data_IF_267806826452
#
_entry.id   IF_267806826452
#
_cell.length_a   1.000
_cell.length_b   1.000
_cell.length_c   1.000
_cell.angle_alpha   90.00
_cell.angle_beta   90.00
_cell.angle_gamma   90.00
#
_symmetry.space_group_name_H-M   'P 1'
#
loop_
_entity.id
_entity.type
_entity.pdbx_description
1 polymer ?
#
# COMPACT_ATOMS: atom_id res chain seq x y z
N UNK A 1 0.19 -9.23 -29.33
CA UNK A 1 0.05 -8.48 -28.72
C UNK A 1 0.08 -9.04 -26.82
N UNK A 2 1.29 -9.29 -26.24
CA UNK A 2 1.08 -10.23 -25.19
C UNK A 2 0.29 -10.24 -23.91
N UNK A 3 -0.46 -11.11 -23.37
CA UNK A 3 -1.60 -11.02 -22.48
C UNK A 3 -0.59 -10.11 -20.99
N UNK A 4 -0.87 -10.06 -20.61
CA UNK A 4 -0.20 -9.39 -19.16
C UNK A 4 -0.42 -11.04 -18.49
N UNK A 5 0.53 -11.45 -18.04
CA UNK A 5 0.54 -12.39 -17.17
C UNK A 5 1.15 -13.74 -17.78
N UNK A 6 1.38 -14.02 -18.77
CA UNK A 6 1.50 -14.69 -19.75
C UNK A 6 2.86 -15.41 -19.74
N UNK A 7 3.57 -14.39 -19.23
CA UNK A 7 4.77 -14.64 -18.66
C UNK A 7 5.20 -15.11 -17.33
N UNK A 8 4.19 -14.44 -16.52
CA UNK A 8 4.58 -15.25 -14.97
C UNK A 8 4.83 -16.98 -15.16
N UNK A 9 5.52 -17.46 -14.60
CA UNK A 9 5.30 -19.12 -14.27
C UNK A 9 4.67 -19.53 -13.20
N UNK A 10 4.06 -20.94 -13.32
CA UNK A 10 3.09 -21.14 -12.67
C UNK A 10 3.56 -21.60 -11.05
N UNK A 11 4.40 -21.44 -11.04
CA UNK A 11 5.42 -21.28 -9.71
C UNK A 11 6.26 -20.27 -9.57
N UNK A 12 6.29 -19.73 -8.52
CA UNK A 12 7.06 -18.33 -8.57
C UNK A 12 7.47 -18.59 -7.15
N UNK A 13 8.40 -17.23 -6.61
CA UNK A 13 8.59 -16.82 -5.39
C UNK A 13 8.56 -15.27 -5.14
N UNK A 14 8.00 -14.82 -3.53
CA UNK A 14 8.09 -13.77 -3.52
C UNK A 14 9.72 -13.60 -2.73
N UNK A 15 10.24 -12.52 -2.56
CA UNK A 15 11.78 -12.38 -1.98
C UNK A 15 11.34 -10.63 -1.20
N UNK A 16 11.35 -10.83 0.35
CA UNK A 16 11.37 -9.85 0.61
C UNK A 16 12.97 -9.06 1.12
N UNK A 17 13.02 -7.66 1.46
CA UNK A 17 14.04 -7.31 1.22
C UNK A 17 14.95 -7.96 2.37
N UNK A 18 14.61 -8.54 3.52
CA UNK A 18 15.57 -9.19 4.35
C UNK A 18 15.72 -10.59 3.91
N UNK A 19 15.53 -11.05 3.05
CA UNK A 19 15.82 -12.06 2.29
C UNK A 19 15.12 -13.54 2.52
N UNK A 20 13.81 -13.17 3.16
CA UNK A 20 12.92 -14.23 2.73
C UNK A 20 12.22 -14.55 2.08
N UNK A 21 12.06 -15.70 1.90
CA UNK A 21 11.50 -16.57 0.91
C UNK A 21 10.24 -16.87 0.78
N UNK A 22 9.00 -16.80 -0.13
CA UNK A 22 7.92 -17.19 0.08
C UNK A 22 7.46 -17.63 -1.18
N UNK A 23 6.77 -19.25 -1.14
CA UNK A 23 6.34 -19.84 -2.27
C UNK A 23 5.20 -19.40 -2.36
N UNK A 24 5.19 -18.85 -4.11
CA UNK A 24 3.64 -18.36 -4.70
C UNK A 24 3.17 -19.06 -6.07
N UNK A 25 1.84 -18.97 -6.47
CA UNK A 25 1.57 -20.14 -6.96
C UNK A 25 0.69 -18.91 -8.08
N UNK A 26 0.84 -18.92 -9.50
CA UNK A 26 -0.01 -18.41 -10.05
C UNK A 26 -0.98 -19.07 -10.85
N UNK A 27 -2.39 -19.09 -10.44
CA UNK A 27 -3.83 -19.40 -11.32
C UNK A 27 -4.14 -19.08 -12.55
N UNK A 28 -3.84 -19.42 -13.41
CA UNK A 28 -4.29 -19.03 -15.07
C UNK A 28 -5.42 -18.62 -15.24
N UNK A 29 -5.95 -19.68 -14.86
CA UNK A 29 -7.72 -19.65 -15.13
C UNK A 29 -7.95 -18.76 -14.68
N UNK A 30 -7.97 -18.04 -13.16
CA UNK A 30 -8.71 -17.38 -12.34
C UNK A 30 -7.97 -15.56 -12.46
N UNK A 31 -6.50 -15.92 -12.89
CA UNK A 31 -5.72 -14.54 -12.88
C UNK A 31 -5.34 -14.41 -11.51
N UNK A 32 -4.85 -15.28 -10.72
CA UNK A 32 -4.99 -14.73 -9.10
C UNK A 32 -3.14 -15.61 -9.00
N UNK A 33 -2.55 -13.97 -7.77
CA UNK A 33 -1.60 -15.25 -7.61
C UNK A 33 -1.82 -15.17 -5.88
N UNK A 34 -1.24 -16.69 -5.89
CA UNK A 34 -1.22 -16.95 -4.38
C UNK A 34 -0.29 -17.00 -3.36
N UNK A 35 -0.32 -17.00 -2.49
CA UNK A 35 1.18 -17.50 -1.44
C UNK A 35 1.30 -16.00 -0.05
N UNK A 36 0.31 -14.84 -0.42
CA UNK A 36 0.24 -13.42 0.61
C UNK A 36 0.03 -13.87 2.01
N UNK A 37 -0.54 -14.55 2.05
CA UNK A 37 -1.07 -15.65 3.48
C UNK A 37 0.28 -15.95 3.85
N UNK A 38 0.78 -16.98 3.33
CA UNK A 38 2.26 -17.25 3.83
C UNK A 38 3.31 -16.13 4.24
N UNK A 39 3.10 -14.77 3.74
CA UNK A 39 3.90 -13.45 3.96
C UNK A 39 3.25 -13.53 5.16
N UNK A 40 2.33 -12.83 5.49
CA UNK A 40 1.52 -12.19 6.61
C UNK A 40 2.02 -13.51 7.85
N UNK A 41 1.89 -15.31 7.91
CA UNK A 41 2.32 -15.78 8.55
C UNK A 41 3.64 -15.47 9.11
N UNK A 42 4.59 -15.70 7.70
CA UNK A 42 6.16 -15.52 7.96
C UNK A 42 6.50 -14.12 8.61
N UNK A 43 5.73 -13.39 9.10
CA UNK A 43 5.79 -11.57 9.29
C UNK A 43 5.01 -11.56 10.19
N UNK A 44 4.60 -12.57 10.81
CA UNK A 44 3.83 -12.83 12.40
C UNK A 44 2.42 -11.69 12.03
N UNK A 45 1.90 -11.28 11.14
CA UNK A 45 1.20 -10.37 10.60
C UNK A 45 -0.48 -10.90 10.91
N UNK A 46 -1.19 -10.55 10.82
CA UNK A 46 -2.34 -11.49 11.34
C UNK A 46 -3.12 -11.23 9.69
N UNK A 47 -2.65 -9.75 8.72
CA UNK A 47 -3.54 -9.16 7.77
C UNK A 47 -2.72 -8.19 6.96
N UNK A 48 -2.46 -7.55 6.11
CA UNK A 48 -2.24 -6.38 5.70
C UNK A 48 -3.05 -4.91 5.72
N UNK A 49 -4.02 -4.96 6.63
CA UNK A 49 -4.49 -3.44 6.93
C UNK A 49 -3.54 -2.80 7.85
N UNK A 50 -2.92 -2.77 8.26
CA UNK A 50 -1.46 -1.87 8.67
C UNK A 50 -0.76 -1.46 7.79
N UNK A 51 -0.56 -2.27 6.38
CA UNK A 51 0.38 -1.33 5.89
C UNK A 51 -0.43 -0.56 4.58
N UNK A 52 0.35 0.58 4.30
CA UNK A 52 -0.72 1.58 3.47
C UNK A 52 -0.26 0.92 2.19
N UNK A 53 0.53 0.39 1.40
CA UNK A 53 1.12 -0.09 0.22
C UNK A 53 2.05 -1.78 0.43
N UNK A 54 2.05 -2.41 -0.40
CA UNK A 54 2.91 -3.23 -0.72
C UNK A 54 2.78 -3.13 -2.44
N UNK A 55 4.45 -2.98 -2.53
CA UNK A 55 4.22 -3.08 -3.86
C UNK A 55 5.09 -4.53 -4.09
N UNK A 56 4.62 -4.95 -5.52
CA UNK A 56 5.46 -6.36 -6.32
C UNK A 56 5.40 -5.86 -7.28
N UNK A 57 7.27 -6.15 -7.28
CA UNK A 57 7.92 -5.55 -8.79
C UNK A 57 8.01 -7.43 -9.42
N UNK A 58 8.03 -7.38 -10.07
CA UNK A 58 7.93 -8.52 -11.47
C UNK A 58 8.89 -8.13 -12.26
N UNK A 59 10.50 -9.02 -12.48
CA UNK A 59 11.30 -9.31 -13.63
C UNK A 59 11.41 -9.88 -14.73
N UNK A 60 10.28 -10.06 -14.86
CA UNK A 60 10.12 -11.34 -15.46
C UNK A 60 10.58 -12.60 -15.07
N UNK A 61 11.19 -12.89 -14.30
CA UNK A 61 11.85 -14.12 -13.97
C UNK A 61 10.87 -15.22 -13.33
N UNK A 62 11.44 -15.78 -11.71
CA UNK A 62 10.30 -16.64 -10.48
C UNK A 62 10.43 -15.73 -9.68
N UNK A 63 10.81 -14.83 -10.03
CA UNK A 63 10.69 -13.78 -8.42
C UNK A 63 10.09 -12.29 -8.60
N UNK A 64 9.28 -12.53 -7.44
CA UNK A 64 8.74 -10.86 -6.87
C UNK A 64 9.14 -10.20 -6.07
N UNK A 65 9.83 -9.39 -6.11
CA UNK A 65 10.41 -8.87 -5.17
C UNK A 65 9.28 -7.96 -4.11
N UNK A 66 9.07 -8.00 -2.84
CA UNK A 66 8.01 -7.24 -2.30
C UNK A 66 8.59 -6.19 -1.59
N UNK A 67 8.51 -5.35 -1.42
CA UNK A 67 8.29 -4.03 -0.26
C UNK A 67 7.03 -3.76 0.14
N UNK A 68 6.88 -3.15 1.58
CA UNK A 68 6.07 -3.04 2.01
C UNK A 68 6.55 -1.89 2.93
N UNK A 69 5.35 -1.23 3.12
CA UNK A 69 5.23 0.65 3.71
C UNK A 69 4.31 0.74 4.23
N UNK A 70 4.07 1.51 5.61
CA UNK A 70 3.86 2.34 6.48
C UNK A 70 3.38 3.38 5.87
N UNK A 71 2.15 3.67 6.85
CA UNK A 71 0.88 5.00 6.93
C UNK A 71 1.90 6.51 6.64
N UNK A 72 3.95 6.29 6.90
CA UNK A 72 3.97 7.25 6.69
C UNK A 72 5.04 7.01 5.02
N UNK A 73 5.14 6.28 4.32
CA UNK A 73 5.41 6.10 2.59
C UNK A 73 6.55 5.60 3.60
N UNK A 74 7.25 5.63 4.04
CA UNK A 74 8.13 4.32 4.93
C UNK A 74 8.61 2.97 4.46
N UNK A 75 9.43 2.33 3.67
CA UNK A 75 9.60 1.11 3.46
C UNK A 75 9.86 0.53 4.99
N UNK A 76 8.90 -0.41 5.51
CA UNK A 76 9.55 -1.50 6.97
C UNK A 76 10.63 -1.95 6.88
N UNK A 77 11.12 -1.72 7.65
CA UNK A 77 12.27 -2.45 8.51
C UNK A 77 11.86 -3.80 9.07
N UNK A 78 12.72 -4.78 8.26
CA UNK A 78 12.27 -6.31 8.34
C UNK A 78 13.47 -7.03 9.22
N UNK A 79 12.70 -6.03 10.90
CA UNK A 79 13.90 -6.78 11.87
C UNK A 79 13.57 -8.32 12.20
N UNK A 80 14.58 -9.23 12.04
CA UNK A 80 14.55 -10.49 12.77
C UNK A 80 14.35 -10.89 14.12
N UNK A 81 14.46 -10.11 15.09
CA UNK A 81 13.93 -9.94 16.80
C UNK A 81 12.62 -9.48 16.50
N UNK A 82 12.19 -8.70 15.88
CA UNK A 82 10.69 -8.07 16.24
C UNK A 82 9.43 -8.94 15.27
N UNK A 83 10.05 -9.80 14.48
CA UNK A 83 9.58 -11.08 13.77
C UNK A 83 9.05 -12.03 14.60
N UNK A 84 10.85 -12.23 14.91
CA UNK A 84 10.54 -13.71 16.26
C UNK A 84 9.60 -13.66 17.20
N UNK A 85 9.43 -12.18 17.51
CA UNK A 85 9.45 -11.82 19.11
C UNK A 85 7.32 -11.23 18.56
N UNK A 86 7.23 -11.52 17.45
CA UNK A 86 5.43 -10.91 16.61
C UNK A 86 5.26 -9.20 17.16
N UNK A 87 6.36 -8.79 17.57
CA UNK A 87 6.34 -7.30 17.64
C UNK A 87 6.46 -6.24 16.61
N UNK A 88 7.06 -6.61 15.44
CA UNK A 88 6.91 -6.32 14.08
C UNK A 88 5.45 -5.41 13.50
N UNK A 89 4.50 -5.76 14.33
CA UNK A 89 3.40 -5.26 13.71
C UNK A 89 3.20 -3.81 14.55
N UNK A 90 4.06 -3.44 15.87
CA UNK A 90 3.94 -2.48 16.90
C UNK A 90 4.86 -1.01 16.14
N UNK A 91 6.01 -1.68 15.26
CA UNK A 91 6.70 -0.53 14.74
C UNK A 91 6.22 -0.16 13.70
N UNK A 92 4.64 -0.30 12.83
CA UNK A 92 4.04 0.28 12.12
C UNK A 92 3.28 1.58 12.44
N UNK A 93 3.24 2.64 11.71
CA UNK A 93 2.52 3.73 11.74
C UNK A 93 1.28 3.27 10.86
N UNK A 94 0.01 3.77 11.02
CA UNK A 94 -1.09 3.25 10.84
C UNK A 94 -0.93 4.27 9.22
N UNK A 95 -1.73 4.03 8.25
CA UNK A 95 -2.59 4.64 7.46
C UNK A 95 -3.18 6.24 8.24
N UNK A 96 -2.94 7.05 8.04
CA UNK A 96 -3.80 8.41 8.39
C UNK A 96 -4.26 9.13 7.77
N UNK A 97 -6.21 9.15 7.28
CA UNK A 97 -7.02 9.62 6.57
C UNK A 97 -7.23 10.71 7.35
N UNK A 98 -8.25 11.60 6.38
CA UNK A 98 -8.35 12.54 6.69
C UNK A 98 -10.54 12.78 6.07
N UNK A 99 -11.43 12.92 6.84
CA UNK A 99 -12.08 13.26 5.61
C UNK A 99 -12.38 15.25 5.07
N UNK A 100 -12.29 15.39 4.05
CA UNK A 100 -12.77 16.78 3.54
C UNK A 100 -14.45 16.83 3.40
N UNK A 101 -15.25 17.47 3.87
CA UNK A 101 -16.43 17.92 4.05
C UNK A 101 -16.51 18.75 3.07
N UNK A 102 -17.18 19.21 1.49
CA UNK A 102 -17.19 20.02 0.90
C UNK A 102 -18.55 20.62 1.32
N UNK A 103 -18.33 21.71 1.58
CA UNK A 103 -19.89 22.29 2.01
C UNK A 103 -20.22 23.33 0.72
N UNK A 104 -21.22 23.76 0.45
CA UNK A 104 -21.40 24.43 -0.47
C UNK A 104 -20.97 26.06 -0.42
N UNK A 105 -20.50 26.99 0.75
CA UNK A 105 -19.78 27.17 0.94
C UNK A 105 -18.60 27.28 -0.11
N UNK A 106 -18.03 26.02 -0.17
CA UNK A 106 -16.36 25.83 -0.08
C UNK A 106 -16.72 26.47 -1.79
N UNK A 107 -17.12 26.36 -2.11
CA UNK A 107 -17.36 26.48 -4.21
C UNK A 107 -17.73 27.88 -4.13
N UNK A 108 -17.89 28.79 -3.22
CA UNK A 108 -17.73 30.35 -3.90
C UNK A 108 -16.46 30.64 -4.54
N UNK A 109 -16.19 31.89 -5.40
CA UNK A 109 -15.23 32.08 -5.69
C UNK A 109 -14.36 32.92 -5.12
N UNK A 110 -14.62 33.37 -3.96
CA UNK A 110 -13.95 33.87 -2.42
C UNK A 110 -13.76 33.14 -1.32
N UNK A 111 -14.18 31.71 -1.19
CA UNK A 111 -13.89 30.24 -0.04
C UNK A 111 -12.50 29.71 -0.81
N UNK A 112 -11.10 29.75 -0.28
CA UNK A 112 -10.51 28.65 -0.62
C UNK A 112 -9.73 27.82 0.39
N UNK A 113 -10.29 28.03 1.62
CA UNK A 113 -9.46 27.55 2.80
C UNK A 113 -10.81 26.22 3.14
N UNK A 114 -9.85 25.42 3.11
CA UNK A 114 -10.43 23.78 3.94
C UNK A 114 -9.24 23.79 4.95
N UNK A 115 -9.93 23.94 6.51
CA UNK A 115 -9.04 23.13 7.40
C UNK A 115 -8.62 22.30 7.44
N UNK A 116 -7.01 21.87 7.64
CA UNK A 116 -6.82 20.67 7.55
C UNK A 116 -6.34 20.56 8.95
N UNK A 117 -6.84 19.30 10.02
CA UNK A 117 -6.18 18.84 11.23
C UNK A 117 -4.64 19.04 11.42
N UNK A 118 -4.43 19.44 12.27
CA UNK A 118 -2.75 19.46 12.26
C UNK A 118 -1.93 18.81 12.67
N UNK A 119 -2.69 16.86 12.48
CA UNK A 119 -1.70 15.82 12.57
C UNK A 119 -1.55 15.37 11.09
N UNK A 120 -2.20 15.98 10.20
CA UNK A 120 -1.74 15.94 8.48
C UNK A 120 -0.88 17.00 8.39
N UNK A 121 0.03 17.98 8.78
CA UNK A 121 0.59 19.46 8.60
C UNK A 121 1.78 18.13 7.78
N UNK A 122 2.27 17.69 8.14
CA UNK A 122 3.71 16.69 7.72
C UNK A 122 3.45 16.26 5.80
N UNK A 123 1.93 16.01 5.66
CA UNK A 123 1.21 15.09 4.65
C UNK A 123 1.13 16.48 3.98
N UNK A 124 0.56 17.60 4.29
CA UNK A 124 0.22 18.90 3.82
C UNK A 124 1.40 19.96 2.92
N UNK A 125 2.66 19.76 3.87
CA UNK A 125 4.26 20.38 3.48
C UNK A 125 4.54 19.29 1.97
N UNK A 126 4.46 18.52 1.77
CA UNK A 126 4.51 17.51 0.69
C UNK A 126 3.82 18.22 -0.40
N UNK A 127 2.68 18.41 -0.26
CA UNK A 127 2.04 18.92 -1.65
C UNK A 127 2.50 20.63 -1.83
N UNK A 128 2.40 20.76 -3.21
CA UNK A 128 3.27 21.68 -4.19
C UNK A 128 2.31 23.56 -3.67
N UNK A 129 2.82 24.50 -3.52
CA UNK A 129 2.15 25.66 -3.60
C UNK A 129 0.66 25.72 -3.91
N UNK A 130 0.51 24.92 -4.58
CA UNK A 130 -1.37 24.85 -5.00
C UNK A 130 -1.15 22.84 -5.51
N UNK A 131 -2.06 21.94 -4.93
CA UNK A 131 -2.68 21.24 -5.61
C UNK A 131 -4.34 21.31 -5.61
N UNK A 132 -4.76 21.08 -6.84
CA UNK A 132 -5.95 21.06 -7.09
C UNK A 132 -6.67 20.05 -6.79
N UNK A 133 -7.98 19.82 -6.20
CA UNK A 133 -8.95 18.50 -6.39
C UNK A 133 -10.35 18.86 -7.28
N UNK A 134 -10.27 18.05 -8.15
CA UNK A 134 -11.68 18.03 -8.87
C UNK A 134 -12.67 17.09 -7.73
N UNK A 135 -13.50 18.79 -7.92
CA UNK A 135 -14.64 17.34 -7.04
C UNK A 135 -15.99 17.58 -8.35
N UNK A 136 -16.25 15.93 -8.60
CA UNK A 136 -17.25 15.14 -9.40
C UNK A 136 -18.57 15.12 -8.64
N UNK A 137 -19.61 15.75 -9.21
CA UNK A 137 -20.56 15.15 -8.54
C UNK A 137 -21.37 13.31 -9.15
N UNK A 138 -20.91 12.42 -7.99
CA UNK A 138 -21.13 11.28 -8.05
C UNK A 138 -22.73 11.45 -9.20
N UNK A 139 -23.01 10.30 -10.13
CA UNK A 139 -24.40 10.11 -10.25
C UNK A 139 -24.43 8.55 -9.03
N UNK A 140 -25.66 9.02 -8.11
CA UNK A 140 -25.59 7.74 -7.60
C UNK A 140 -26.44 7.07 -8.72
N UNK A 141 -25.22 5.47 -8.30
CA UNK A 141 -26.19 3.92 -9.76
C UNK A 141 -26.57 3.29 -8.11
#
# INVERSE_FOLDING_TARGET
MGIFGSTIPEWFTYRLRNHYIFCGHCEFLERKLSGLRSICEGLRLVDFDKLELLVNTYNGGRNFKLSLFDGTNVEIGLDLTAITSGHLVFTFLYPCYFNLEVNPSHMLTYCHDVDIPVQFKRLTELWKSKDTFHVYKGSLS
#
